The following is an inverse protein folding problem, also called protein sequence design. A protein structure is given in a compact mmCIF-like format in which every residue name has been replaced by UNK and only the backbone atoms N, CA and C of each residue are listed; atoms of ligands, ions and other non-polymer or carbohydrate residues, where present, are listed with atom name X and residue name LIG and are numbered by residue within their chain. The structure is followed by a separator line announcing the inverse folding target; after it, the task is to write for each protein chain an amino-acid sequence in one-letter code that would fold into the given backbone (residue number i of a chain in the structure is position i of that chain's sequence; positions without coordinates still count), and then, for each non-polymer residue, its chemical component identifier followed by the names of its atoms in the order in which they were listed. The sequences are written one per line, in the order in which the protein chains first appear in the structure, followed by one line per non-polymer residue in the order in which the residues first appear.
data_IF_988728642972
#
_entry.id   IF_988728642972
#
_cell.length_a   1.000
_cell.length_b   1.000
_cell.length_c   1.000
_cell.angle_alpha   90.00
_cell.angle_beta   90.00
_cell.angle_gamma   90.00
#
_symmetry.space_group_name_H-M   'P 1'
#
loop_
_entity.id
_entity.type
_entity.pdbx_description
1 polymer ?
#
# COMPACT_ATOMS: atom_id res chain seq x y z
N UNK A 1 75.17 -15.28 -3.55
CA UNK A 1 73.33 -15.01 -2.96
C UNK A 1 72.97 -13.95 -3.83
N UNK A 2 71.90 -14.31 -4.36
CA UNK A 2 71.24 -13.99 -5.61
C UNK A 2 69.90 -13.41 -5.31
N UNK A 3 70.65 -11.59 -5.29
CA UNK A 3 69.37 -11.02 -5.07
C UNK A 3 67.68 -10.46 -5.84
N UNK A 4 66.68 -11.09 -5.60
CA UNK A 4 65.43 -11.65 -6.46
C UNK A 4 64.59 -10.04 -6.34
N UNK A 5 64.94 -9.33 -7.42
CA UNK A 5 64.10 -8.12 -7.24
C UNK A 5 62.74 -8.02 -7.22
N UNK A 6 61.59 -7.36 -6.43
CA UNK A 6 60.32 -7.31 -6.04
C UNK A 6 59.93 -6.98 -7.12
N UNK A 7 60.05 -6.29 -8.17
CA UNK A 7 59.58 -5.93 -9.31
C UNK A 7 58.87 -6.48 -10.35
N UNK A 8 59.06 -7.87 -10.34
CA UNK A 8 58.44 -8.59 -11.41
C UNK A 8 57.06 -9.14 -10.72
N UNK A 9 56.63 -9.10 -9.49
CA UNK A 9 54.79 -9.46 -9.08
C UNK A 9 54.09 -8.52 -9.49
N UNK A 10 54.47 -7.30 -9.23
CA UNK A 10 53.58 -6.08 -9.70
C UNK A 10 53.48 -5.60 -10.24
N UNK A 11 54.22 -5.62 -12.19
CA UNK A 11 54.45 -5.73 -13.72
C UNK A 11 53.31 -7.11 -14.10
N UNK A 12 53.46 -7.99 -13.62
CA UNK A 12 52.42 -8.74 -13.47
C UNK A 12 51.06 -9.22 -13.24
N UNK A 13 50.84 -8.37 -12.02
CA UNK A 13 49.73 -8.05 -11.75
C UNK A 13 48.60 -6.99 -12.53
N UNK A 14 49.39 -5.95 -12.82
CA UNK A 14 49.04 -4.97 -13.35
C UNK A 14 48.64 -5.55 -15.14
N UNK A 15 49.39 -5.88 -15.46
CA UNK A 15 49.01 -6.70 -16.82
C UNK A 15 48.00 -7.66 -16.82
N UNK A 16 47.96 -8.48 -15.85
CA UNK A 16 46.29 -9.56 -15.87
C UNK A 16 45.08 -8.45 -15.55
N UNK A 17 45.47 -7.76 -14.12
CA UNK A 17 44.43 -6.33 -14.77
C UNK A 17 43.89 -5.36 -15.99
N UNK A 18 44.91 -5.11 -16.42
CA UNK A 18 44.86 -4.37 -17.87
C UNK A 18 44.13 -5.31 -18.46
N UNK A 19 44.60 -6.71 -19.07
CA UNK A 19 44.02 -7.70 -19.88
C UNK A 19 42.58 -8.04 -19.61
N UNK A 20 42.20 -8.31 -18.16
CA UNK A 20 40.81 -8.05 -17.81
C UNK A 20 39.90 -6.79 -18.29
N UNK A 21 40.15 -5.94 -17.60
CA UNK A 21 39.45 -4.68 -18.20
C UNK A 21 38.98 -4.00 -19.88
N UNK A 22 40.61 -4.54 -20.76
CA UNK A 22 40.18 -4.60 -21.81
C UNK A 22 39.40 -5.84 -22.45
N UNK A 23 39.10 -7.20 -21.58
CA UNK A 23 37.85 -8.28 -22.13
C UNK A 23 36.87 -7.84 -21.76
N UNK A 24 37.16 -7.00 -20.84
CA UNK A 24 35.68 -7.23 -20.22
C UNK A 24 34.82 -5.50 -21.21
N UNK A 25 35.59 -5.01 -21.76
CA UNK A 25 34.75 -3.22 -22.18
C UNK A 25 35.03 -3.66 -23.93
N UNK A 26 35.21 -4.65 -24.58
CA UNK A 26 35.62 -5.45 -25.87
C UNK A 26 33.93 -6.05 -25.86
N UNK A 27 33.60 -7.44 -24.74
CA UNK A 27 32.79 -7.87 -24.51
C UNK A 27 31.64 -6.91 -24.54
N UNK A 28 31.37 -5.87 -23.62
CA UNK A 28 30.35 -5.20 -23.60
C UNK A 28 30.22 -4.33 -24.98
N UNK A 29 31.18 -4.04 -25.80
CA UNK A 29 30.86 -3.55 -27.13
C UNK A 29 30.37 -4.38 -28.10
N UNK A 30 30.43 -5.48 -28.12
CA UNK A 30 29.94 -6.99 -28.94
C UNK A 30 28.50 -6.98 -28.70
N UNK A 31 27.95 -6.80 -28.08
CA UNK A 31 26.63 -7.28 -27.18
C UNK A 31 25.74 -6.45 -28.13
N UNK A 32 24.49 -6.79 -28.74
CA UNK A 32 23.47 -6.46 -29.26
C UNK A 32 22.70 -4.99 -28.32
N UNK A 33 22.37 -4.20 -29.15
CA UNK A 33 21.66 -2.84 -28.59
C UNK A 33 20.74 -3.40 -27.13
N UNK A 34 19.81 -4.21 -27.09
CA UNK A 34 19.13 -4.55 -25.90
C UNK A 34 19.86 -4.91 -24.60
N UNK A 35 21.05 -5.67 -24.55
CA UNK A 35 21.48 -5.87 -23.58
C UNK A 35 22.98 -5.08 -23.41
N UNK A 36 23.06 -4.16 -23.86
CA UNK A 36 24.01 -2.73 -24.08
C UNK A 36 23.10 -1.99 -22.84
N UNK A 37 22.06 -1.98 -22.88
CA UNK A 37 21.24 -1.45 -21.93
C UNK A 37 21.07 -1.58 -20.36
N UNK A 38 21.41 -3.10 -20.07
CA UNK A 38 21.41 -3.98 -19.27
C UNK A 38 22.60 -3.76 -18.56
N UNK A 39 23.89 -3.55 -19.14
CA UNK A 39 24.97 -3.29 -19.22
C UNK A 39 25.44 -1.83 -18.67
N UNK A 40 25.07 -0.86 -19.27
CA UNK A 40 24.62 0.45 -18.91
C UNK A 40 24.25 1.27 -17.72
N UNK A 41 22.92 -0.06 -17.11
CA UNK A 41 22.95 -0.04 -15.58
C UNK A 41 23.63 -0.72 -14.78
N UNK A 42 24.69 -1.46 -14.69
CA UNK A 42 25.66 -1.83 -13.77
C UNK A 42 26.65 -0.21 -13.42
N UNK A 43 25.92 -0.26 -12.14
CA UNK A 43 26.29 0.90 -11.42
C UNK A 43 25.48 1.75 -10.60
N UNK A 44 24.26 1.66 -11.65
CA UNK A 44 22.93 1.94 -11.00
C UNK A 44 22.74 1.49 -9.76
N UNK A 45 21.54 2.85 -8.70
CA UNK A 45 21.29 2.32 -7.43
C UNK A 45 20.32 1.24 -7.74
N UNK A 46 20.09 0.48 -7.18
CA UNK A 46 18.52 -0.48 -7.24
C UNK A 46 17.60 0.24 -7.34
N UNK A 47 17.39 1.59 -6.37
CA UNK A 47 16.16 2.58 -6.55
C UNK A 47 15.89 3.43 -8.00
N UNK A 48 17.33 3.74 -8.83
CA UNK A 48 17.41 3.94 -10.37
C UNK A 48 17.16 3.44 -11.68
N UNK A 49 17.44 2.10 -11.33
CA UNK A 49 17.50 0.40 -12.11
C UNK A 49 15.82 0.85 -11.91
N UNK A 50 14.92 0.57 -10.47
CA UNK A 50 13.67 0.20 -10.50
C UNK A 50 12.87 1.40 -10.90
N UNK A 51 13.41 3.35 -11.17
CA UNK A 51 12.61 4.01 -11.52
C UNK A 51 12.81 4.33 -12.76
N UNK A 52 13.39 3.50 -13.34
CA UNK A 52 13.63 3.66 -14.91
C UNK A 52 12.70 2.42 -15.29
N UNK A 53 12.35 1.15 -15.00
CA UNK A 53 11.97 0.51 -15.66
C UNK A 53 10.31 0.66 -15.24
N UNK A 54 9.78 1.38 -13.68
CA UNK A 54 8.65 0.72 -13.41
C UNK A 54 7.96 2.58 -12.89
N UNK A 55 8.60 3.40 -13.54
CA UNK A 55 8.90 4.59 -13.09
C UNK A 55 8.44 5.20 -11.66
N UNK A 56 8.42 6.20 -10.92
CA UNK A 56 8.40 6.94 -9.75
C UNK A 56 7.16 6.66 -8.82
N UNK A 57 5.87 6.30 -9.61
CA UNK A 57 4.98 5.92 -8.35
C UNK A 57 5.08 4.82 -7.65
N UNK A 58 5.89 3.51 -8.59
CA UNK A 58 5.93 1.87 -8.34
C UNK A 58 6.90 1.95 -7.11
N UNK A 59 8.72 2.92 -7.48
CA UNK A 59 9.41 2.89 -6.64
C UNK A 59 8.95 3.69 -5.62
N UNK A 60 7.94 4.90 -5.01
CA UNK A 60 7.70 5.12 -4.06
C UNK A 60 7.20 4.46 -2.99
N UNK A 61 5.94 3.89 -4.12
CA UNK A 61 5.25 2.58 -3.52
C UNK A 61 6.08 1.73 -2.95
N UNK A 62 6.85 1.18 -3.59
CA UNK A 62 8.25 0.00 -2.78
C UNK A 62 8.95 0.76 -1.49
N UNK A 63 9.00 1.48 -1.52
CA UNK A 63 9.78 2.08 -0.23
C UNK A 63 9.13 2.39 1.00
N UNK A 64 7.58 3.07 0.71
CA UNK A 64 6.89 2.57 1.50
C UNK A 64 6.76 1.65 1.98
N UNK A 65 6.34 0.63 1.18
CA UNK A 65 6.28 -0.68 1.83
C UNK A 65 7.72 -1.51 2.42
N UNK A 66 8.73 -1.22 2.30
CA UNK A 66 10.23 -1.40 2.91
C UNK A 66 10.41 -0.59 4.22
N UNK A 67 9.76 0.20 4.25
CA UNK A 67 9.38 1.35 5.52
C UNK A 67 8.57 0.15 6.68
N UNK A 68 7.51 0.24 5.88
CA UNK A 68 6.55 -0.80 6.77
C UNK A 68 6.54 -2.19 7.00
N UNK A 69 7.27 -2.85 6.50
CA UNK A 69 7.68 -4.42 6.70
C UNK A 69 9.25 -4.28 7.10
N UNK A 70 9.55 -5.00 8.49
CA UNK A 70 10.87 -5.26 8.60
C UNK A 70 11.66 -6.03 7.70
N UNK A 71 12.66 -6.28 7.68
CA UNK A 71 13.64 -7.03 6.41
C UNK A 71 13.11 -8.59 6.74
N UNK A 72 12.95 -8.91 7.95
CA UNK A 72 12.66 -10.46 8.25
C UNK A 72 10.84 -10.77 8.18
N UNK A 73 10.35 -9.59 8.01
CA UNK A 73 8.34 -9.16 8.41
C UNK A 73 8.36 -9.65 7.20
N UNK A 74 7.05 -11.33 7.38
CA UNK A 74 6.06 -11.34 6.46
C UNK A 74 5.35 -10.20 5.31
N UNK A 75 4.79 -10.59 4.71
CA UNK A 75 3.71 -10.07 3.85
C UNK A 75 2.82 -11.09 2.60
N UNK A 76 1.83 -10.51 2.74
CA UNK A 76 0.88 -11.65 2.05
C UNK A 76 0.92 -10.65 0.27
N UNK A 77 0.75 -11.61 -0.49
CA UNK A 77 0.82 -10.70 -1.94
C UNK A 77 -0.60 -11.20 -2.84
N UNK A 78 -1.56 -11.27 -3.05
CA UNK A 78 -2.48 -11.16 -3.91
C UNK A 78 -1.87 -10.55 -5.39
N UNK A 79 -1.56 -11.21 -6.38
CA UNK A 79 -1.71 -10.72 -7.53
C UNK A 79 -3.13 -10.51 -8.60
N UNK A 80 -3.43 -9.73 -8.98
CA UNK A 80 -4.96 -9.27 -9.53
C UNK A 80 -4.41 -9.34 -11.26
N UNK A 81 -3.40 -8.77 -11.69
CA UNK A 81 -2.45 -9.34 -12.96
C UNK A 81 -2.10 -10.72 -13.51
N UNK A 82 -1.35 -11.06 -14.81
CA UNK A 82 -1.39 -12.32 -15.10
C UNK A 82 -0.14 -13.26 -14.37
N UNK A 83 -0.05 -14.27 -14.21
CA UNK A 83 0.37 -15.11 -13.52
C UNK A 83 1.71 -15.23 -13.38
N UNK A 84 2.54 -14.45 -12.06
CA UNK A 84 4.01 -13.94 -12.37
C UNK A 84 4.25 -12.22 -12.01
N UNK A 85 3.48 -11.50 -12.10
CA UNK A 85 3.46 -10.30 -11.76
C UNK A 85 4.41 -10.00 -10.69
N UNK A 86 3.77 -10.62 -9.69
CA UNK A 86 4.39 -10.73 -7.97
C UNK A 86 5.59 -11.08 -7.83
N UNK A 87 6.24 -11.72 -8.94
CA UNK A 87 7.68 -11.94 -8.82
C UNK A 87 8.52 -10.64 -8.87
N UNK A 88 7.89 -10.08 -9.31
CA UNK A 88 8.60 -8.56 -9.30
C UNK A 88 8.97 -8.13 -8.18
N UNK A 89 7.72 -7.82 -6.78
CA UNK A 89 7.90 -7.39 -5.74
C UNK A 89 8.28 -8.03 -4.86
N UNK A 90 8.58 -9.51 -5.02
CA UNK A 90 9.49 -10.21 -4.45
C UNK A 90 10.71 -9.96 -4.53
N UNK A 91 11.20 -9.68 -5.68
CA UNK A 91 12.82 -9.30 -5.71
C UNK A 91 12.83 -7.77 -4.78
N UNK A 92 11.99 -6.97 -5.04
CA UNK A 92 12.16 -5.64 -4.47
C UNK A 92 12.15 -5.59 -3.10
N UNK A 93 10.80 -6.56 -2.56
CA UNK A 93 10.65 -6.57 -1.14
C UNK A 93 11.78 -7.54 -0.40
N UNK A 94 12.62 -8.02 -0.91
CA UNK A 94 13.63 -9.10 -0.11
C UNK A 94 14.03 -8.28 0.94
N UNK A 95 14.37 -8.74 1.96
CA UNK A 95 14.40 -9.86 2.45
C UNK A 95 13.43 -10.71 2.97
N UNK A 96 12.21 -9.65 2.51
CA UNK A 96 10.89 -10.06 3.39
C UNK A 96 10.41 -10.89 2.27
N UNK A 97 9.59 -12.01 3.38
CA UNK A 97 8.98 -13.06 3.29
C UNK A 97 7.78 -13.25 2.63
N UNK A 98 7.48 -13.40 1.31
CA UNK A 98 6.46 -12.96 0.55
C UNK A 98 5.47 -14.38 0.82
N UNK A 99 4.19 -14.69 1.23
CA UNK A 99 3.31 -15.89 0.72
C UNK A 99 2.32 -15.25 -0.74
N UNK A 100 2.44 -16.14 -1.45
CA UNK A 100 1.75 -15.68 -2.99
C UNK A 100 0.36 -16.45 -2.14
N UNK A 101 -0.85 -15.51 -2.65
CA UNK A 101 -2.35 -16.08 -2.26
C UNK A 101 -2.94 -16.16 -3.57
N UNK A 102 -3.35 -17.38 -3.68
CA UNK A 102 -3.84 -17.98 -5.15
C UNK A 102 -5.35 -17.01 -5.92
N UNK A 103 -5.54 -16.13 -6.66
CA UNK A 103 -6.60 -15.52 -6.27
C UNK A 103 -7.82 -16.18 -6.71
N UNK A 104 -7.70 -17.46 -7.37
CA UNK A 104 -8.53 -18.67 -7.43
C UNK A 104 -9.14 -19.26 -6.32
N UNK A 105 -8.44 -18.95 -5.61
CA UNK A 105 -8.45 -20.01 -3.85
C UNK A 105 -9.36 -18.73 -2.67
N UNK A 106 -8.63 -17.56 -3.08
CA UNK A 106 -8.76 -16.60 -2.24
C UNK A 106 -10.24 -15.68 -2.33
N UNK A 107 -11.51 -16.17 -2.80
CA UNK A 107 -12.18 -15.92 -2.73
C UNK A 107 -13.29 -17.27 -1.93
N UNK A 108 -12.04 -17.98 -1.21
CA UNK A 108 -12.72 -18.53 0.59
C UNK A 108 -11.73 -17.76 1.75
N UNK A 109 -12.76 -17.35 2.02
CA UNK A 109 -12.39 -16.54 3.64
C UNK A 109 -11.77 -17.60 4.28
N UNK A 110 -12.01 -18.87 4.62
CA UNK A 110 -10.37 -19.56 5.03
C UNK A 110 -9.40 -19.59 4.66
N UNK A 111 -9.33 -19.80 3.75
CA UNK A 111 -7.58 -20.00 2.98
C UNK A 111 -7.04 -18.72 3.74
N UNK A 112 -7.43 -17.66 3.73
CA UNK A 112 -6.67 -16.33 3.82
C UNK A 112 -6.91 -16.02 5.39
N UNK A 113 -7.52 -16.64 6.66
CA UNK A 113 -8.03 -16.12 7.69
C UNK A 113 -6.53 -17.73 7.78
N UNK A 114 -6.45 -18.38 7.48
CA UNK A 114 -5.60 -19.21 7.87
C UNK A 114 -4.15 -18.85 7.26
N UNK A 115 -3.90 -18.18 6.22
CA UNK A 115 -2.69 -17.66 5.87
C UNK A 115 -1.93 -16.45 6.57
N UNK A 116 -3.31 -15.70 7.18
CA UNK A 116 -2.73 -14.37 8.32
C UNK A 116 -2.51 -15.00 9.24
N UNK A 117 -2.69 -16.23 10.20
CA UNK A 117 -3.11 -16.48 10.97
C UNK A 117 -1.20 -17.76 11.19
N UNK A 118 -0.73 -18.09 10.01
CA UNK A 118 0.32 -18.51 10.04
C UNK A 118 1.39 -17.54 9.85
N UNK A 119 1.08 -16.11 9.72
CA UNK A 119 1.92 -15.40 9.58
C UNK A 119 1.57 -13.47 10.28
N UNK A 120 1.54 -14.13 11.80
CA UNK A 120 1.59 -12.71 12.45
C UNK A 120 1.70 -11.20 12.06
N UNK A 121 1.53 -10.49 12.10
CA UNK A 121 1.97 -8.91 11.50
C UNK A 121 2.13 -9.44 9.74
N UNK A 122 1.98 -9.89 9.34
CA UNK A 122 2.36 -9.66 7.98
C UNK A 122 0.95 -9.11 7.11
N UNK A 123 1.85 -8.02 6.22
CA UNK A 123 1.25 -6.98 5.72
C UNK A 123 0.36 -7.26 4.08
N UNK A 124 -1.12 -7.48 3.98
CA UNK A 124 -1.65 -7.61 2.49
C UNK A 124 -1.16 -6.79 1.79
N UNK A 125 -0.69 -7.19 0.78
CA UNK A 125 -0.48 -7.09 -0.45
C UNK A 125 -1.08 -6.79 -1.35
N UNK A 126 -1.70 -5.91 -2.57
CA UNK A 126 -2.45 -6.39 -3.87
C UNK A 126 -1.94 -5.57 -4.98
N UNK A 127 -1.69 -6.64 -6.15
CA UNK A 127 -0.90 -6.44 -6.91
C UNK A 127 -1.83 -5.82 -8.45
N UNK A 128 -2.51 -4.93 -8.63
CA UNK A 128 -3.42 -5.19 -9.44
C UNK A 128 -2.95 -5.43 -10.94
N UNK A 129 -1.98 -4.36 -11.16
CA UNK A 129 -1.32 -4.61 -12.68
C UNK A 129 0.57 -4.71 -12.49
N UNK A 130 0.95 -4.75 -13.38
CA UNK A 130 2.69 -4.74 -13.61
C UNK A 130 2.84 -3.45 -13.70
N UNK A 131 2.30 -2.34 -14.51
CA UNK A 131 1.92 -1.04 -14.41
C UNK A 131 2.09 -0.04 -13.37
N UNK A 132 0.79 -0.49 -12.49
CA UNK A 132 0.78 0.58 -11.06
C UNK A 132 1.21 0.03 -9.71
N UNK A 133 1.15 1.19 -9.09
CA UNK A 133 2.23 0.82 -8.09
C UNK A 133 1.52 -0.05 -6.94
N UNK A 134 1.87 -0.98 -6.28
CA UNK A 134 1.52 -2.24 -5.12
C UNK A 134 0.75 -1.16 -4.01
N UNK A 135 -0.60 -1.74 -3.58
CA UNK A 135 -0.87 -1.24 -2.56
C UNK A 135 -1.02 -2.00 -0.77
N UNK A 136 -1.14 -1.37 -0.45
CA UNK A 136 -1.30 -2.24 0.95
C UNK A 136 -2.48 -2.08 1.32
N UNK A 137 -3.02 -3.63 1.60
CA UNK A 137 -4.87 -3.04 1.55
C UNK A 137 -5.02 -4.35 2.86
N UNK A 138 -6.30 -4.76 3.39
CA UNK A 138 -6.81 -5.47 4.54
C UNK A 138 -6.88 -6.32 4.11
N UNK A 139 -7.36 -7.39 4.74
CA UNK A 139 -8.18 -8.87 4.53
C UNK A 139 -9.49 -8.40 4.47
N UNK A 140 -9.97 -7.55 5.66
CA UNK A 140 -11.27 -6.85 5.23
C UNK A 140 -11.44 -6.19 4.11
N UNK A 141 -10.61 -5.65 3.46
CA UNK A 141 -11.00 -4.79 2.32
C UNK A 141 -10.98 -5.87 0.79
N UNK A 142 -10.64 -6.89 1.08
CA UNK A 142 -10.43 -7.81 -0.16
C UNK A 142 -12.16 -8.72 -0.29
N UNK A 143 -12.49 -8.83 1.22
CA UNK A 143 -14.21 -9.01 1.31
C UNK A 143 -14.85 -8.46 1.22
N UNK A 144 -15.01 -6.78 1.59
CA UNK A 144 -16.09 -6.27 1.48
C UNK A 144 -16.62 -6.22 2.93
N UNK A 145 -15.46 -7.03 3.74
CA UNK A 145 -15.37 -6.63 5.27
C UNK A 145 -15.30 -5.78 5.52
N UNK A 146 -15.67 -5.19 6.36
CA UNK A 146 -15.19 -4.07 7.38
C UNK A 146 -13.81 -4.64 8.18
N UNK A 147 -12.94 -4.15 8.19
CA UNK A 147 -11.29 -4.57 7.88
C UNK A 147 -11.45 -5.20 9.78
N UNK A 148 -11.10 -6.50 9.27
CA UNK A 148 -10.68 -7.23 10.29
C UNK A 148 -10.11 -6.49 11.43
N UNK A 149 -10.73 -5.80 11.71
CA UNK A 149 -9.99 -4.70 13.11
C UNK A 149 -10.46 -6.28 14.56
N UNK A 150 -9.11 -6.28 15.72
CA UNK A 150 -9.66 -6.72 17.00
C UNK A 150 -10.76 -6.74 17.81
N UNK A 151 -12.08 -7.53 17.48
CA UNK A 151 -13.64 -7.01 18.61
C UNK A 151 -13.02 -6.36 19.44
N UNK A 152 -11.82 -6.71 20.40
CA UNK A 152 -11.38 -6.47 22.28
C UNK A 152 -11.33 -4.85 21.78
N UNK A 153 -10.61 -4.49 20.57
CA UNK A 153 -10.40 -3.32 20.35
C UNK A 153 -11.54 -2.12 19.73
N UNK A 154 -12.26 -2.87 19.52
CA UNK A 154 -13.33 -2.12 19.29
C UNK A 154 -14.29 -0.93 20.42
N UNK A 155 -13.96 -0.20 20.06
CA UNK A 155 -14.73 1.30 21.18
C UNK A 155 -15.44 1.99 20.46
N UNK A 156 -17.29 1.75 21.05
CA UNK A 156 -17.98 2.37 20.29
C UNK A 156 -18.33 4.09 21.33
N UNK A 157 -17.46 3.96 22.54
CA UNK A 157 -17.40 5.56 23.01
C UNK A 157 -16.45 6.83 21.91
N UNK A 158 -15.93 5.95 21.12
CA UNK A 158 -15.22 6.42 19.99
C UNK A 158 -15.82 7.54 19.45
N UNK A 159 -15.74 9.15 20.23
CA UNK A 159 -16.81 10.26 18.85
C UNK A 159 -16.35 10.44 18.48
N UNK A 160 -17.12 9.69 16.84
CA UNK A 160 -16.83 10.11 15.12
C UNK A 160 -18.42 10.63 14.93
N UNK A 161 -18.50 10.56 13.63
CA UNK A 161 -19.41 10.94 12.97
C UNK A 161 -19.66 10.78 11.26
N UNK A 162 -20.55 11.09 10.90
CA UNK A 162 -20.54 10.62 9.56
C UNK A 162 -22.10 11.57 9.22
N UNK A 163 -21.85 12.54 8.79
CA UNK A 163 -22.60 14.38 8.77
C UNK A 163 -23.12 14.17 7.29
N UNK A 164 -22.75 13.67 6.11
CA UNK A 164 -23.46 13.20 4.82
C UNK A 164 -22.91 11.60 4.03
N UNK A 165 -23.74 11.57 3.19
CA UNK A 165 -24.97 11.09 3.55
C UNK A 165 -25.60 11.29 4.26
N UNK A 166 -26.98 11.85 4.74
CA UNK A 166 -28.31 11.89 5.95
C UNK A 166 -28.85 9.85 5.50
N UNK A 167 -29.43 9.25 5.90
CA UNK A 167 -30.21 8.29 5.43
C UNK A 167 -31.27 8.13 4.67
N UNK A 168 -31.15 7.52 3.69
CA UNK A 168 -32.39 7.48 2.65
C UNK A 168 -31.80 8.40 1.43
N UNK A 169 -31.01 9.69 1.71
CA UNK A 169 -30.81 10.93 0.83
C UNK A 169 -30.33 10.21 -0.85
N UNK A 170 -30.68 11.16 -1.42
CA UNK A 170 -30.48 10.80 -2.53
C UNK A 170 -29.22 11.42 -2.87
N UNK A 171 -28.21 10.95 -4.24
CA UNK A 171 -27.05 11.69 -4.54
C UNK A 171 -26.59 11.27 -6.01
N UNK A 172 -26.24 12.19 -6.42
CA UNK A 172 -25.67 11.60 -8.04
C UNK A 172 -24.24 10.96 -7.77
N UNK A 173 -23.34 10.38 -8.95
CA UNK A 173 -21.84 9.57 -8.93
C UNK A 173 -21.46 10.75 -9.15
N UNK A 174 -20.42 11.25 -8.75
CA UNK A 174 -19.69 10.62 -7.27
C UNK A 174 -20.34 11.01 -6.24
N UNK A 175 -20.48 10.44 -5.28
CA UNK A 175 -21.58 10.28 -4.11
C UNK A 175 -20.37 11.12 -2.65
N UNK A 176 -20.96 12.13 -2.34
CA UNK A 176 -20.52 13.16 -1.43
C UNK A 176 -20.24 12.54 -0.19
N UNK A 177 -19.17 11.97 0.63
CA UNK A 177 -19.17 11.55 2.62
C UNK A 177 -18.79 12.48 2.67
N UNK A 178 -19.06 13.20 3.82
CA UNK A 178 -18.28 13.97 4.79
C UNK A 178 -18.65 13.45 6.27
N UNK A 179 -17.76 13.70 7.30
CA UNK A 179 -18.09 13.67 9.01
C UNK A 179 -16.67 14.17 9.40
N UNK A 180 -16.53 13.51 10.88
CA UNK A 180 -15.51 13.89 11.36
C UNK A 180 -14.58 13.21 12.33
N UNK A 181 -13.49 12.67 13.00
CA UNK A 181 -13.20 11.64 13.90
C UNK A 181 -12.12 12.71 14.36
N UNK A 182 -12.20 12.32 15.54
CA UNK A 182 -10.77 13.08 16.67
C UNK A 182 -10.96 12.51 18.09
N UNK A 183 -9.81 12.18 18.57
CA UNK A 183 -9.17 11.77 19.83
C UNK A 183 -9.29 12.97 20.81
N UNK A 184 -8.96 12.44 21.36
CA UNK A 184 -8.81 14.26 23.21
C UNK A 184 -7.35 13.96 22.73
N UNK A 185 -7.32 15.57 22.77
CA UNK A 185 -5.75 15.86 23.20
C UNK A 185 -5.26 16.24 21.86
N UNK A 186 -6.08 16.61 20.87
CA UNK A 186 -5.34 17.00 19.35
C UNK A 186 -4.92 16.35 18.84
N UNK A 187 -5.57 14.81 18.75
CA UNK A 187 -5.05 13.47 17.84
C UNK A 187 -5.76 13.56 16.67
N UNK A 188 -6.14 13.08 15.83
CA UNK A 188 -7.09 13.39 14.24
C UNK A 188 -6.99 11.90 14.24
N UNK A 189 -7.95 11.04 14.15
CA UNK A 189 -7.77 9.63 14.02
C UNK A 189 -7.30 8.69 13.06
N UNK A 190 -6.45 8.23 12.81
CA UNK A 190 -5.18 7.39 12.26
C UNK A 190 -5.64 7.12 10.58
N UNK A 191 -7.06 6.92 10.91
CA UNK A 191 -7.86 6.61 9.44
C UNK A 191 -9.08 6.35 9.29
N UNK A 192 -9.68 6.50 8.39
CA UNK A 192 -11.25 6.41 7.99
C UNK A 192 -11.61 5.86 6.64
N UNK A 193 -12.19 4.96 6.79
CA UNK A 193 -12.14 4.03 5.75
C UNK A 193 -13.81 3.60 5.36
N UNK A 194 -13.68 4.10 3.96
CA UNK A 194 -15.51 3.90 3.50
C UNK A 194 -15.72 2.93 2.68
N UNK A 195 -17.01 2.37 2.79
CA UNK A 195 -17.78 1.20 2.32
C UNK A 195 -19.02 1.44 1.65
N UNK A 196 -19.38 0.55 0.36
CA UNK A 196 -20.43 0.85 -0.21
C UNK A 196 -20.93 -0.99 0.15
N UNK A 197 -22.04 -1.24 0.19
CA UNK A 197 -22.39 -2.56 0.33
C UNK A 197 -21.40 -3.26 0.70
N UNK A 198 -20.75 -3.21 1.64
CA UNK A 198 -20.34 -4.22 2.16
C UNK A 198 -19.09 -4.43 1.42
N UNK A 199 -18.65 -3.43 0.76
CA UNK A 199 -17.08 -3.47 0.07
C UNK A 199 -16.37 -2.10 -0.12
N UNK A 200 -14.97 -2.17 -0.17
CA UNK A 200 -14.25 -1.03 -0.03
C UNK A 200 -14.66 0.04 -1.05
N UNK A 201 -15.03 0.96 -0.85
CA UNK A 201 -15.41 1.77 -1.75
C UNK A 201 -14.19 2.77 -2.69
N UNK A 202 -14.46 2.92 -3.94
CA UNK A 202 -13.86 3.21 -4.94
C UNK A 202 -13.71 4.72 -4.53
N UNK A 203 -12.43 5.59 -4.10
CA UNK A 203 -12.43 7.10 -3.79
C UNK A 203 -11.87 8.11 -4.91
N UNK A 204 -12.85 8.87 -5.75
CA UNK A 204 -12.43 9.72 -6.27
C UNK A 204 -11.42 10.64 -5.72
N UNK A 205 -11.69 11.46 -4.28
CA UNK A 205 -11.17 12.04 -3.85
C UNK A 205 -10.68 12.00 -2.30
N UNK A 206 -10.06 12.41 -1.58
CA UNK A 206 -10.58 12.59 0.19
C UNK A 206 -9.40 13.45 0.28
N UNK A 207 -9.63 14.31 1.23
CA UNK A 207 -9.47 15.29 2.03
C UNK A 207 -9.83 15.27 3.39
N UNK A 208 -8.74 16.01 4.15
CA UNK A 208 -9.02 16.65 5.51
C UNK A 208 -9.06 17.88 6.16
N UNK A 209 -10.53 18.52 6.92
CA UNK A 209 -10.33 20.38 7.04
C UNK A 209 -11.24 20.23 8.33
N UNK A 210 -11.11 21.26 8.89
CA UNK A 210 -11.01 22.28 10.11
C UNK A 210 -12.70 21.81 10.74
N UNK A 211 -12.80 21.56 11.79
CA UNK A 211 -14.28 21.53 12.66
C UNK A 211 -14.27 22.03 13.54
N UNK A 212 -14.06 23.69 13.82
CA UNK A 212 -14.35 24.45 14.82
C UNK A 212 -15.66 24.08 15.84
N UNK A 213 -16.61 24.22 15.08
CA UNK A 213 -17.66 23.51 15.95
C UNK A 213 -17.40 22.14 16.51
N UNK A 214 -16.84 21.42 15.88
CA UNK A 214 -16.77 20.13 16.88
C UNK A 214 -15.99 20.50 18.34
N UNK A 215 -14.52 21.46 17.86
CA UNK A 215 -13.51 21.95 19.08
C UNK A 215 -14.63 22.57 19.76
N UNK A 216 -15.82 23.44 19.66
CA UNK A 216 -16.52 24.68 20.77
C UNK A 216 -17.60 23.47 21.10
N UNK A 217 -17.98 22.12 20.95
CA UNK A 217 -18.99 21.20 21.02
C UNK A 217 -18.24 20.35 22.36
N UNK A 218 -16.99 20.32 21.98
CA UNK A 218 -16.27 19.31 22.65
C UNK A 218 -14.58 19.53 22.78
N UNK A 219 -14.71 20.26 23.85
CA UNK A 219 -13.35 21.63 24.40
C UNK A 219 -12.14 20.24 24.71
N UNK A 220 -12.46 19.06 25.25
CA UNK A 220 -11.46 17.86 24.87
C UNK A 220 -10.47 17.25 24.09
N UNK A 221 -11.46 17.50 22.84
CA UNK A 221 -10.38 16.87 21.75
C UNK A 221 -8.97 18.01 21.47
N UNK A 222 -9.11 19.02 22.01
CA UNK A 222 -8.46 20.49 21.42
C UNK A 222 -8.45 20.87 20.09
N UNK A 223 -7.30 21.43 19.00
CA UNK A 223 -7.62 21.32 18.16
C UNK A 223 -7.99 20.69 16.99
N UNK A 224 -9.52 20.73 16.51
CA UNK A 224 -9.93 20.07 15.70
C UNK A 224 -9.59 20.90 14.60
N UNK A 225 -8.82 21.40 13.87
CA UNK A 225 -8.17 21.74 12.69
C UNK A 225 -8.12 20.77 11.42
N UNK A 226 -7.91 19.35 11.85
CA UNK A 226 -7.95 17.93 10.98
C UNK A 226 -8.74 17.16 11.39
N UNK A 227 -9.89 17.02 12.10
CA UNK A 227 -10.69 16.48 12.43
C UNK A 227 -11.82 16.16 11.54
N UNK A 228 -12.22 17.26 10.27
CA UNK A 228 -13.15 16.40 9.54
C UNK A 228 -12.62 16.24 8.53
N UNK A 229 -13.29 15.23 7.73
CA UNK A 229 -13.25 14.44 6.61
C UNK A 229 -14.23 14.70 5.24
N UNK A 230 -13.68 14.86 4.06
CA UNK A 230 -14.70 14.52 2.68
C UNK A 230 -14.04 13.98 2.06
N UNK A 231 -15.07 12.73 1.40
CA UNK A 231 -14.63 11.87 0.45
C UNK A 231 -15.56 12.09 -0.68
N UNK A 232 -15.29 11.91 -2.32
CA UNK A 232 -16.05 11.51 -3.02
C UNK A 232 -15.99 10.11 -3.58
N UNK A 233 -17.24 9.01 -3.75
CA UNK A 233 -16.97 7.75 -3.82
C UNK A 233 -17.71 7.73 -5.25
N UNK A 234 -16.96 6.87 -5.91
CA UNK A 234 -17.72 6.10 -7.37
C UNK A 234 -19.00 5.01 -6.37
N UNK A 235 -19.74 4.90 -7.64
CA UNK A 235 -21.22 3.87 -7.32
C UNK A 235 -19.67 2.59 -7.68
N UNK A 236 -20.59 1.72 -6.62
CA UNK A 236 -20.06 0.21 -6.62
C UNK A 236 -20.04 -0.63 -7.54
N UNK A 237 -21.24 -0.43 -8.92
CA UNK A 237 -21.56 -0.72 -9.77
C UNK A 237 -22.49 -0.16 -10.40
N UNK A 238 -22.53 -0.14 -12.15
CA UNK A 238 -23.37 0.40 -13.07
C UNK A 238 -24.68 0.05 -12.58
N UNK A 239 -25.66 1.42 -13.02
CA UNK A 239 -27.09 0.61 -12.53
C UNK A 239 -27.33 0.90 -11.22
N UNK A 240 -26.34 0.31 -10.04
CA UNK A 240 -27.18 0.14 -8.85
C UNK A 240 -28.29 1.37 -8.16
N UNK A 241 -29.26 0.77 -7.90
CA UNK A 241 -30.27 1.97 -7.29
C UNK A 241 -30.27 2.74 -5.97
N UNK A 242 -29.47 1.83 -4.93
CA UNK A 242 -29.12 2.27 -3.72
C UNK A 242 -28.13 1.18 -3.34
N UNK A 243 -27.26 2.15 -2.23
CA UNK A 243 -25.97 1.40 -1.51
C UNK A 243 -25.94 1.55 -0.21
N UNK A 244 -26.11 0.97 0.59
CA UNK A 244 -25.36 0.74 1.98
C UNK A 244 -23.85 1.26 2.27
N UNK A 245 -23.79 2.58 2.82
CA UNK A 245 -22.49 3.11 3.50
C UNK A 245 -22.35 2.45 4.94
N UNK A 246 -21.57 2.49 5.10
CA UNK A 246 -20.60 2.53 6.31
C UNK A 246 -19.34 3.01 6.02
N UNK A 247 -18.67 3.90 7.70
CA UNK A 247 -17.62 4.31 7.57
C UNK A 247 -16.64 3.78 9.09
N UNK A 248 -15.59 3.17 8.90
CA UNK A 248 -14.69 2.45 9.59
C UNK A 248 -13.77 3.44 10.59
N UNK A 249 -13.58 3.99 11.90
CA UNK A 249 -12.97 4.83 11.93
C UNK A 249 -11.60 4.32 12.95
N UNK A 250 -10.53 4.87 12.97
CA UNK A 250 -9.45 3.99 13.59
C UNK A 250 -8.08 4.93 13.82
N UNK A 251 -8.52 4.84 15.70
CA UNK A 251 -7.22 5.97 16.36
C UNK A 251 -6.08 5.57 16.57
N UNK A 252 -4.80 6.57 16.72
CA UNK A 252 -3.52 6.05 16.91
C UNK A 252 -2.98 4.91 17.69
N UNK A 253 -3.77 4.22 18.71
CA UNK A 253 -3.91 3.34 19.28
C UNK A 253 -4.37 2.03 18.78
N UNK A 254 -5.26 2.23 17.80
CA UNK A 254 -5.52 0.79 17.25
C UNK A 254 -7.29 0.21 17.50
N UNK A 255 -7.60 1.33 18.16
CA UNK A 255 -8.90 1.07 18.60
C UNK A 255 -9.85 1.69 17.37
N UNK A 256 -11.20 1.22 17.45
CA UNK A 256 -11.91 1.55 16.23
C UNK A 256 -13.45 1.16 16.65
N UNK A 257 -14.06 1.75 15.59
CA UNK A 257 -15.72 2.19 15.60
C UNK A 257 -16.20 2.12 14.24
N UNK A 258 -17.21 1.71 14.01
CA UNK A 258 -17.92 1.29 13.14
C UNK A 258 -19.44 2.20 13.05
N UNK A 259 -19.87 3.10 12.21
CA UNK A 259 -20.99 3.81 11.55
C UNK A 259 -21.30 3.98 10.52
N UNK A 260 -22.97 3.19 10.71
CA UNK A 260 -23.84 3.16 9.70
C UNK A 260 -24.18 1.72 9.78
N UNK A 261 -25.17 0.98 8.95
CA UNK A 261 -25.56 1.45 7.54
C UNK A 261 -25.93 2.74 7.28
N UNK A 262 -25.70 3.56 6.37
CA UNK A 262 -26.70 4.66 5.69
C UNK A 262 -26.86 4.44 4.50
N UNK A 263 -28.00 4.37 4.05
CA UNK A 263 -28.74 4.30 2.94
C UNK A 263 -29.06 5.41 1.88
N UNK A 264 -28.38 4.86 0.86
CA UNK A 264 -28.35 6.05 -0.59
C UNK A 264 -28.50 5.26 -1.34
N UNK A 265 -29.87 6.82 -2.22
CA UNK A 265 -30.30 6.39 -3.63
C UNK A 265 -29.59 6.78 -4.69
N UNK A 266 -29.65 6.36 -5.54
CA UNK A 266 -28.52 6.63 -6.69
C UNK A 266 -29.65 7.67 -7.71
N UNK A 267 -28.81 8.53 -8.23
CA UNK A 267 -29.69 9.36 -9.37
C UNK A 267 -29.36 8.86 -10.83
#
# INVERSE_FOLDING_TARGET
MASRSPLRPLLVRALVLGAAAAGLVRAVLAVPGPLRRVVEGFGASTVEARRRTYGDAYTGAVDVLRAGIPPGGGYLAMASCEPGCEYWLRYDLSPRRMRLLDRRRTRDPGILRDAAAAEPGARLLLVESPDGPPRTTTLGALWGEAPLLPEDLRDEGLVVAVDTPVDGASSSDPLLVEGWCQEPGERPCAAVSLWLDGLPATVASFERYPRPDVARVLPEMGSCERAGYRARLYKPRPGAETSRLYAVFVTADGRWRKVGPVEVRWR
#
